data_IF_690004425184
#
_entry.id   IF_690004425184
#
_cell.length_a   1.000
_cell.length_b   1.000
_cell.length_c   1.000
_cell.angle_alpha   90.00
_cell.angle_beta   90.00
_cell.angle_gamma   90.00
#
_symmetry.space_group_name_H-M   'P 1'
#
loop_
_entity.id
_entity.type
_entity.pdbx_description
1 polymer ?
#
# COMPACT_ATOMS: atom_id res chain seq x y z
N UNK A 1 1.20 3.21 84.47
CA UNK A 1 -0.22 3.66 83.78
C UNK A 1 0.08 3.83 81.99
N UNK A 2 -0.51 2.85 81.47
CA UNK A 2 -0.52 2.63 80.11
C UNK A 2 0.10 2.11 79.09
N UNK A 3 -0.08 1.50 78.05
CA UNK A 3 -0.24 -0.14 78.01
C UNK A 3 0.71 0.01 76.44
N UNK A 4 0.82 -0.73 75.47
CA UNK A 4 1.83 -0.55 74.43
C UNK A 4 0.24 -0.64 73.10
N UNK A 5 0.80 -0.27 72.08
CA UNK A 5 -0.76 -0.67 70.67
C UNK A 5 0.35 -0.56 69.71
N UNK A 6 0.28 -1.84 69.21
CA UNK A 6 1.05 -1.91 67.74
C UNK A 6 0.10 -1.39 66.27
N UNK A 7 0.33 -1.25 65.61
CA UNK A 7 -0.33 -0.79 64.07
C UNK A 7 0.15 -1.32 62.79
N UNK A 8 -0.57 -2.08 62.43
CA UNK A 8 -0.13 -2.58 60.98
C UNK A 8 -0.43 -1.49 59.68
N UNK A 9 0.16 -1.88 58.43
CA UNK A 9 0.00 -1.00 57.47
C UNK A 9 1.02 -1.05 56.54
N UNK A 10 0.88 -0.90 55.56
CA UNK A 10 0.30 -1.79 54.21
C UNK A 10 1.42 -1.89 52.96
N UNK A 11 1.40 -2.92 52.40
CA UNK A 11 2.25 -3.31 51.39
C UNK A 11 1.22 -2.66 50.28
N UNK A 12 1.81 -1.27 49.45
CA UNK A 12 1.14 -0.67 48.50
C UNK A 12 1.64 -1.60 47.17
N UNK A 13 0.78 -2.93 46.51
CA UNK A 13 1.61 -3.53 45.71
C UNK A 13 0.95 -2.42 44.37
N UNK A 14 1.33 -1.87 43.79
CA UNK A 14 1.19 -1.31 42.54
C UNK A 14 1.19 -1.86 41.39
N UNK A 15 -0.06 -2.39 40.83
CA UNK A 15 -0.19 -3.54 39.53
C UNK A 15 0.20 -2.24 38.51
N UNK A 16 1.27 -2.34 37.88
CA UNK A 16 1.48 -1.57 36.78
C UNK A 16 0.29 -2.06 35.57
N UNK A 17 -0.81 -1.71 35.25
CA UNK A 17 -1.29 -1.85 33.95
C UNK A 17 -0.92 -1.57 32.83
N UNK A 18 0.35 -2.86 32.48
CA UNK A 18 0.86 -2.12 31.35
C UNK A 18 -0.48 -2.62 29.94
N UNK A 19 -0.79 -1.26 29.51
CA UNK A 19 -1.41 -1.24 28.45
C UNK A 19 -0.87 -1.50 27.15
N UNK A 20 -0.62 -3.31 27.10
CA UNK A 20 -0.04 -3.03 25.32
C UNK A 20 -0.99 -2.79 24.69
N UNK A 21 -0.40 -1.76 23.66
CA UNK A 21 -1.15 -1.05 22.84
C UNK A 21 -0.67 -2.37 21.83
N UNK A 22 -1.55 -3.03 21.57
CA UNK A 22 -1.80 -4.06 20.05
C UNK A 22 -1.27 -3.61 19.20
N UNK A 23 -0.43 -2.91 18.56
CA UNK A 23 -0.11 -2.90 17.12
C UNK A 23 -1.02 -4.27 16.62
N UNK A 24 -2.01 -3.38 15.92
CA UNK A 24 -2.99 -4.41 15.08
C UNK A 24 -2.07 -3.95 13.70
N UNK A 25 -1.37 -4.73 13.09
CA UNK A 25 -1.19 -4.56 11.87
C UNK A 25 -2.30 -4.56 10.60
N UNK A 26 -2.72 -2.52 10.94
CA UNK A 26 -3.86 -2.51 9.99
C UNK A 26 -3.30 -3.38 8.85
N UNK A 27 -3.98 -3.76 8.24
CA UNK A 27 -3.85 -4.03 5.86
C UNK A 27 -3.97 -2.63 5.91
N UNK A 28 -2.92 -2.69 4.56
CA UNK A 28 -2.61 -1.16 4.16
C UNK A 28 -3.27 -1.11 3.14
N UNK A 29 -4.61 -0.76 3.38
CA UNK A 29 -5.92 0.11 2.72
C UNK A 29 -5.76 1.65 2.89
N UNK A 30 -6.59 2.33 2.02
CA UNK A 30 -6.51 3.75 2.20
C UNK A 30 -8.25 3.83 1.83
N UNK A 31 -9.42 4.08 2.81
CA UNK A 31 -10.73 4.17 2.18
C UNK A 31 -10.81 5.91 2.42
N UNK A 32 -11.81 6.03 0.68
CA UNK A 32 -12.33 7.17 1.13
C UNK A 32 -13.92 6.98 1.02
N UNK A 33 -14.87 8.20 0.64
CA UNK A 33 -16.11 7.80 0.79
C UNK A 33 -16.81 7.34 -0.76
N UNK A 34 -15.51 7.56 -1.80
CA UNK A 34 -15.78 6.84 -3.47
C UNK A 34 -15.35 5.52 -3.56
N UNK A 35 -13.81 5.39 -3.04
CA UNK A 35 -12.61 4.21 -3.07
C UNK A 35 -12.36 3.47 -2.59
N UNK A 36 -11.98 2.34 -2.51
CA UNK A 36 -10.54 1.85 -1.74
C UNK A 36 -9.29 1.73 -2.59
N UNK A 37 -8.14 2.11 -1.41
CA UNK A 37 -7.03 1.53 -2.32
C UNK A 37 -6.58 0.51 -1.33
N UNK A 38 -5.82 -0.66 -1.90
CA UNK A 38 -5.34 -1.83 -1.12
C UNK A 38 -4.25 -2.78 -1.66
N UNK A 39 -3.50 -2.94 -0.64
CA UNK A 39 -2.24 -3.61 -1.11
C UNK A 39 -1.04 -3.07 -2.15
N UNK A 40 -0.85 -1.95 -1.30
CA UNK A 40 0.12 -1.51 -2.76
C UNK A 40 1.32 -1.75 -2.40
N UNK A 41 2.43 -2.33 -3.03
CA UNK A 41 3.51 -3.30 -2.96
C UNK A 41 4.43 -2.78 -4.31
N UNK A 42 5.75 -2.75 -3.97
CA UNK A 42 6.81 -2.55 -5.11
C UNK A 42 7.37 -3.86 -4.91
N UNK A 43 8.19 -3.96 -6.32
CA UNK A 43 9.18 -5.44 -6.16
C UNK A 43 10.81 -4.49 -6.07
N UNK A 44 11.37 -5.52 -5.47
CA UNK A 44 12.78 -5.53 -5.43
C UNK A 44 13.48 -5.04 -5.98
N UNK A 45 14.48 -4.02 -6.26
CA UNK A 45 15.27 -3.60 -7.92
C UNK A 45 16.61 -4.05 -7.57
N UNK A 46 17.56 -4.58 -8.64
CA UNK A 46 18.80 -4.52 -8.52
C UNK A 46 19.22 -3.47 -8.03
N UNK A 47 20.69 -3.27 -7.38
CA UNK A 47 21.35 -2.06 -7.53
C UNK A 47 21.76 -1.48 -9.11
N UNK A 48 21.36 -0.23 -9.45
CA UNK A 48 21.85 0.32 -10.66
C UNK A 48 20.53 0.30 -11.75
N UNK A 49 19.64 -0.24 -11.11
CA UNK A 49 18.07 -0.17 -12.02
C UNK A 49 17.84 1.56 -12.26
N UNK A 50 17.82 1.59 -13.49
CA UNK A 50 16.87 2.83 -13.24
C UNK A 50 15.24 3.15 -13.20
N UNK A 51 14.58 1.81 -13.36
CA UNK A 51 13.17 2.20 -13.24
C UNK A 51 12.82 0.52 -12.16
N UNK A 52 11.24 1.05 -11.71
CA UNK A 52 10.86 -0.42 -11.22
C UNK A 52 9.23 -0.36 -11.58
N UNK A 53 8.94 -1.05 -10.63
CA UNK A 53 7.23 -0.91 -10.69
C UNK A 53 6.53 -0.71 -9.36
N UNK A 54 5.19 0.00 -9.45
CA UNK A 54 4.20 -0.20 -8.18
C UNK A 54 3.05 -1.16 -8.76
N UNK A 55 2.11 -1.97 -7.57
CA UNK A 55 0.91 -2.49 -7.78
C UNK A 55 -0.08 -1.98 -6.60
N UNK A 56 -1.17 -2.33 -7.47
CA UNK A 56 -1.84 -2.07 -6.36
C UNK A 56 -3.42 -2.09 -6.44
N UNK A 57 -4.68 -2.62 -5.71
CA UNK A 57 -5.88 -2.98 -6.12
C UNK A 57 -6.50 -1.43 -5.74
N UNK A 58 -7.64 -1.28 -6.61
CA UNK A 58 -8.25 -0.14 -6.33
C UNK A 58 -9.91 -0.53 -6.96
N UNK A 59 -10.37 -0.36 -5.77
CA UNK A 59 -12.37 -0.59 -5.45
C UNK A 59 -13.10 0.27 -6.12
N UNK A 60 -13.57 0.82 -6.88
CA UNK A 60 -14.75 1.50 -6.63
C UNK A 60 -16.35 1.71 -6.07
N UNK A 61 -16.61 2.24 -5.40
CA UNK A 61 -17.99 1.69 -4.57
C UNK A 61 -18.92 2.51 -5.70
N UNK A 62 -19.86 3.33 -5.23
CA UNK A 62 -21.23 3.71 -5.78
C UNK A 62 -20.48 4.02 -7.29
N UNK A 63 -20.02 5.07 -7.48
CA UNK A 63 -18.99 5.66 -8.61
C UNK A 63 -18.28 5.06 -9.08
N UNK A 64 -18.64 5.14 -10.72
CA UNK A 64 -17.02 5.13 -11.20
C UNK A 64 -15.83 5.82 -10.83
N UNK A 65 -14.35 5.52 -11.33
CA UNK A 65 -13.43 6.42 -10.65
C UNK A 65 -12.51 6.17 -12.01
N UNK A 66 -11.75 7.30 -12.08
CA UNK A 66 -10.84 7.55 -12.54
C UNK A 66 -9.16 7.84 -12.29
N UNK A 67 -8.07 7.10 -12.40
CA UNK A 67 -6.70 7.25 -12.00
C UNK A 67 -6.02 7.71 -13.40
N UNK A 68 -5.80 9.30 -13.05
CA UNK A 68 -5.08 9.76 -14.24
C UNK A 68 -3.40 9.98 -13.94
N UNK A 69 -3.08 10.10 -13.25
CA UNK A 69 -1.73 9.70 -12.73
C UNK A 69 -1.11 9.51 -11.26
N UNK A 70 0.11 9.45 -11.08
CA UNK A 70 0.93 9.06 -9.72
C UNK A 70 1.88 9.80 -9.53
N UNK A 71 2.69 10.11 -8.27
CA UNK A 71 4.22 10.33 -7.74
C UNK A 71 4.37 10.20 -6.78
N UNK A 72 5.59 9.60 -6.49
CA UNK A 72 6.64 9.67 -5.60
C UNK A 72 7.94 10.35 -5.36
N UNK A 73 8.44 10.42 -4.14
CA UNK A 73 9.76 10.89 -4.40
C UNK A 73 10.68 9.67 -4.46
N UNK A 74 9.99 8.58 -4.83
CA UNK A 74 10.76 7.38 -5.08
C UNK A 74 11.55 7.57 -6.66
N UNK A 75 11.15 7.84 -7.53
CA UNK A 75 11.37 8.24 -8.86
C UNK A 75 11.27 9.76 -9.51
N UNK A 76 11.74 9.62 -10.52
CA UNK A 76 11.29 10.99 -11.11
C UNK A 76 10.24 11.39 -11.85
N UNK A 77 9.97 9.93 -11.97
CA UNK A 77 8.83 10.23 -12.37
C UNK A 77 8.01 8.63 -12.47
N UNK A 78 6.19 8.92 -12.62
CA UNK A 78 5.71 7.66 -12.35
C UNK A 78 3.66 7.90 -13.68
N UNK A 79 4.41 6.61 -13.83
CA UNK A 79 3.45 6.37 -15.19
C UNK A 79 2.77 5.30 -14.97
N UNK A 80 1.00 5.59 -15.24
CA UNK A 80 0.10 4.36 -15.88
C UNK A 80 0.70 3.16 -17.09
N UNK A 81 0.75 2.18 -16.58
CA UNK A 81 1.26 1.54 -17.96
C UNK A 81 0.03 0.17 -17.72
N UNK A 82 -0.10 -0.46 -19.33
CA UNK A 82 -0.85 -1.67 -19.33
C UNK A 82 -0.23 -2.81 -20.30
N UNK A 83 -0.02 -3.61 -19.26
CA UNK A 83 0.82 -4.80 -20.53
C UNK A 83 -0.42 -5.99 -21.13
N UNK A 84 -0.61 -6.10 -22.35
CA UNK A 84 -1.62 -6.39 -23.06
C UNK A 84 -1.01 -7.03 -24.48
N UNK A 85 -1.75 -8.15 -24.92
CA UNK A 85 -1.00 -8.84 -26.17
C UNK A 85 -1.47 -7.64 -27.19
N UNK A 86 -0.55 -7.75 -28.37
CA UNK A 86 -0.45 -7.30 -29.48
C UNK A 86 0.24 -8.31 -30.30
N UNK A 87 -1.06 -9.22 -30.45
CA UNK A 87 -0.64 -10.46 -31.57
C UNK A 87 -0.03 -11.32 -30.99
N UNK A 88 0.79 -11.84 -31.08
CA UNK A 88 1.59 -13.07 -30.48
C UNK A 88 2.56 -12.09 -29.26
N UNK A 89 3.23 -10.56 -29.39
CA UNK A 89 3.44 -10.11 -28.27
C UNK A 89 3.24 -9.45 -27.07
N UNK A 90 3.59 -9.39 -26.01
CA UNK A 90 3.69 -8.93 -24.77
C UNK A 90 4.16 -7.27 -25.11
N UNK A 91 3.10 -6.36 -25.18
CA UNK A 91 3.73 -5.42 -24.68
C UNK A 91 3.37 -4.68 -23.60
N UNK A 92 4.41 -3.87 -22.79
CA UNK A 92 3.97 -2.61 -21.91
C UNK A 92 3.47 -1.21 -22.51
N UNK A 93 2.47 -0.56 -22.52
CA UNK A 93 2.19 0.57 -22.95
C UNK A 93 1.94 1.67 -21.67
N UNK A 94 2.32 2.92 -22.04
CA UNK A 94 2.15 3.77 -21.39
C UNK A 94 0.25 3.81 -21.91
N UNK A 95 -0.55 4.47 -20.79
CA UNK A 95 -2.15 4.99 -21.08
C UNK A 95 -1.98 6.42 -19.90
N UNK A 96 -3.14 6.59 -20.39
CA UNK A 96 -3.27 8.11 -20.11
C UNK A 96 -4.19 8.39 -18.53
N UNK A 97 -4.99 7.06 -18.83
CA UNK A 97 -5.84 6.93 -17.62
C UNK A 97 -5.74 5.54 -17.30
N UNK A 98 -6.60 5.22 -16.15
CA UNK A 98 -7.41 3.86 -15.62
C UNK A 98 -8.82 4.05 -14.93
N UNK A 99 -9.34 3.34 -15.70
CA UNK A 99 -10.95 3.85 -15.41
C UNK A 99 -11.76 2.52 -14.29
N UNK A 100 -11.96 3.09 -13.51
CA UNK A 100 -12.78 1.61 -12.39
C UNK A 100 -14.16 1.94 -12.73
N UNK A 101 -14.88 0.85 -13.09
CA UNK A 101 -16.47 0.43 -13.24
C UNK A 101 -16.79 0.80 -11.90
N UNK A 102 -17.91 1.06 -11.66
CA UNK A 102 -18.54 1.19 -9.95
C UNK A 102 -18.46 -0.05 -9.87
N UNK A 103 -18.25 -0.53 -8.52
CA UNK A 103 -18.75 -1.76 -7.77
C UNK A 103 -17.49 -2.60 -8.22
N UNK A 104 -16.27 -2.43 -8.51
CA UNK A 104 -15.48 -3.16 -9.32
C UNK A 104 -14.63 -2.50 -8.62
N UNK A 105 -13.35 -3.77 -9.04
CA UNK A 105 -11.93 -4.28 -8.57
C UNK A 105 -11.33 -3.84 -9.33
N UNK A 106 -9.99 -3.25 -9.52
CA UNK A 106 -8.80 -3.23 -10.86
C UNK A 106 -7.59 -3.77 -9.89
N UNK A 107 -7.28 -5.08 -10.07
CA UNK A 107 -6.11 -5.55 -9.50
C UNK A 107 -4.68 -5.15 -10.28
N UNK A 108 -3.51 -4.76 -9.86
CA UNK A 108 -2.46 -4.54 -10.50
C UNK A 108 -1.49 -5.71 -10.07
N UNK A 109 -0.77 -6.68 -11.03
CA UNK A 109 0.15 -7.64 -10.34
C UNK A 109 1.38 -7.58 -11.61
N UNK A 110 2.40 -7.99 -10.78
CA UNK A 110 3.53 -8.41 -11.71
C UNK A 110 3.37 -9.69 -12.96
N UNK A 111 3.95 -9.04 -14.24
CA UNK A 111 3.63 -10.00 -15.32
C UNK A 111 2.02 -9.81 -15.80
N UNK A 112 1.42 -8.74 -15.82
CA UNK A 112 0.38 -8.72 -16.46
C UNK A 112 -0.43 -7.47 -16.27
N UNK A 113 -1.29 -6.79 -16.90
CA UNK A 113 -2.34 -6.07 -17.21
C UNK A 113 -1.83 -4.53 -16.70
N UNK A 114 -2.57 -4.15 -15.78
CA UNK A 114 -2.21 -2.45 -15.07
C UNK A 114 -0.85 -2.64 -14.17
N UNK A 115 -0.05 -1.24 -14.07
CA UNK A 115 0.84 -1.33 -13.13
C UNK A 115 1.34 0.07 -12.86
N UNK A 116 2.11 0.79 -12.16
CA UNK A 116 2.54 2.50 -11.81
C UNK A 116 4.06 1.63 -12.40
N UNK A 117 4.70 2.33 -13.57
CA UNK A 117 5.74 2.37 -13.82
C UNK A 117 6.40 3.16 -13.32
N UNK A 118 7.51 3.23 -12.47
CA UNK A 118 8.53 4.29 -11.18
C UNK A 118 9.69 4.33 -12.52
N UNK A 119 9.56 5.91 -13.09
CA UNK A 119 10.70 6.19 -14.09
C UNK A 119 11.58 6.94 -13.49
N UNK A 120 13.38 6.89 -13.49
CA UNK A 120 13.78 7.09 -13.15
C UNK A 120 14.43 6.97 -11.87
N UNK A 121 14.64 5.97 -10.81
CA UNK A 121 14.52 5.55 -9.42
C UNK A 121 15.59 6.54 -8.64
N UNK A 122 15.35 7.21 -7.92
CA UNK A 122 15.97 7.94 -6.84
C UNK A 122 17.91 6.83 -6.30
N UNK A 123 17.03 5.74 -6.03
CA UNK A 123 17.62 4.69 -4.86
C UNK A 123 16.90 3.36 -5.48
N UNK A 124 17.92 2.18 -5.32
CA UNK A 124 17.23 0.77 -5.70
C UNK A 124 15.72 0.27 -4.12
N UNK A 125 15.17 0.16 -4.99
CA UNK A 125 14.02 -0.64 -4.00
C UNK A 125 14.35 -1.61 -3.17
N UNK A 126 14.62 -1.51 -1.59
CA UNK A 126 14.86 -2.71 -1.01
C UNK A 126 14.09 -3.41 -0.51
N UNK A 127 13.63 -4.88 -0.55
CA UNK A 127 13.20 -5.66 -0.02
C UNK A 127 13.10 -5.16 1.76
N UNK A 128 11.93 -5.47 2.18
CA UNK A 128 10.90 -4.91 3.67
C UNK A 128 11.18 -3.31 3.97
N UNK A 129 12.00 -2.88 3.01
CA UNK A 129 11.74 -1.11 3.16
C UNK A 129 9.98 -0.60 2.66
N UNK A 130 10.12 0.56 2.71
CA UNK A 130 8.51 1.47 2.29
C UNK A 130 8.92 2.61 1.43
N UNK A 131 8.14 3.23 0.66
CA UNK A 131 7.91 4.38 0.26
C UNK A 131 6.63 5.15 -0.21
N UNK A 132 6.30 6.47 0.30
CA UNK A 132 4.72 7.50 -0.13
C UNK A 132 5.18 7.11 -1.81
N UNK A 133 3.49 6.97 -2.33
CA UNK A 133 2.76 7.24 -3.74
C UNK A 133 1.83 8.07 -2.98
N UNK A 134 1.84 8.80 -4.28
CA UNK A 134 0.07 9.76 -4.22
C UNK A 134 -0.21 8.92 -5.83
N UNK A 135 -1.58 8.47 -5.57
CA UNK A 135 -2.62 8.42 -6.58
C UNK A 135 -3.63 9.87 -6.95
N UNK A 136 -3.36 10.48 -8.64
CA UNK A 136 -4.41 11.14 -8.60
C UNK A 136 -5.18 10.68 -9.65
N UNK A 137 -6.60 10.58 -8.91
CA UNK A 137 -7.58 10.20 -9.42
C UNK A 137 -8.98 11.97 -10.24
N UNK A 138 -9.28 11.61 -11.18
CA UNK A 138 -9.70 13.21 -11.93
C UNK A 138 -10.91 13.41 -10.83
N UNK A 139 -11.65 13.06 -10.31
CA UNK A 139 -12.74 13.77 -9.82
C UNK A 139 -12.31 13.83 -7.97
N UNK A 140 -11.68 12.89 -7.34
CA UNK A 140 -11.54 12.30 -5.85
C UNK A 140 -10.03 13.07 -5.66
N UNK A 141 -9.27 13.82 -6.69
CA UNK A 141 -8.32 14.47 -5.85
C UNK A 141 -7.44 13.18 -5.92
N UNK A 142 -6.10 13.44 -4.98
CA UNK A 142 -5.09 12.67 -4.74
C UNK A 142 -5.19 12.35 -2.97
N UNK A 143 -4.67 10.87 -3.57
CA UNK A 143 -5.07 10.12 -2.23
C UNK A 143 -3.47 9.18 -2.23
N UNK A 144 -3.35 9.44 -0.91
CA UNK A 144 -1.72 9.61 -0.50
C UNK A 144 -1.87 7.45 0.35
N UNK A 145 -0.96 6.88 -0.36
CA UNK A 145 -0.45 5.23 -0.17
C UNK A 145 0.81 5.56 0.25
N UNK A 146 0.91 4.23 1.07
CA UNK A 146 2.45 3.97 1.58
C UNK A 146 2.55 2.55 0.83
N UNK A 147 4.18 2.57 0.09
CA UNK A 147 3.80 1.34 -1.00
C UNK A 147 4.83 0.44 0.02
N UNK A 148 4.64 -0.66 -0.14
CA UNK A 148 5.54 -1.92 0.63
C UNK A 148 6.83 -2.61 -0.32
N UNK A 149 7.46 -2.88 -0.26
CA UNK A 149 8.70 -3.55 -0.85
C UNK A 149 8.89 -4.30 -0.71
N UNK A 150 8.48 -5.36 -1.49
CA UNK A 150 8.41 -7.24 -1.33
C UNK A 150 8.39 -7.56 -2.53
N UNK A 151 8.75 -8.96 -2.43
CA UNK A 151 8.78 -10.14 -3.74
C UNK A 151 6.78 -10.21 -4.42
N UNK A 152 7.11 -10.11 -5.56
CA UNK A 152 6.16 -10.47 -6.30
C UNK A 152 5.32 -11.54 -6.04
N UNK A 153 5.84 -12.53 -5.91
CA UNK A 153 4.98 -13.40 -4.83
C UNK A 153 4.11 -12.99 -3.73
N UNK A 154 5.18 -12.63 -2.59
CA UNK A 154 4.47 -11.92 -1.07
C UNK A 154 3.09 -11.23 -1.21
N UNK A 155 3.64 -10.03 -2.30
CA UNK A 155 2.89 -8.88 -3.17
C UNK A 155 1.31 -9.53 -3.28
N UNK A 156 1.54 -10.49 -4.62
CA UNK A 156 0.63 -11.18 -4.76
C UNK A 156 -0.64 -11.59 -3.84
N UNK A 157 0.17 -12.91 -3.28
CA UNK A 157 -0.45 -13.27 -2.07
C UNK A 157 -0.70 -12.95 -1.03
N UNK A 158 -0.34 -11.97 -0.66
CA UNK A 158 -1.10 -10.81 0.42
C UNK A 158 -2.10 -10.68 0.04
N UNK A 159 -1.98 -9.43 -1.14
CA UNK A 159 -3.63 -8.79 -1.62
C UNK A 159 -4.57 -10.27 -2.13
N UNK A 160 -4.17 -10.86 -2.41
CA UNK A 160 -5.52 -12.18 -3.06
C UNK A 160 -5.86 -12.89 -1.65
N UNK A 161 -5.22 -13.18 -0.78
CA UNK A 161 -5.53 -14.13 0.72
C UNK A 161 -6.72 -12.94 1.68
N UNK A 162 -6.95 -11.80 1.20
CA UNK A 162 -8.06 -10.80 1.75
C UNK A 162 -9.18 -10.94 1.12
N UNK A 163 -9.66 -12.30 0.44
CA UNK A 163 -11.14 -12.06 -0.46
C UNK A 163 -11.45 -13.04 0.24
N UNK A 164 -11.56 -13.99 1.20
CA UNK A 164 -12.01 -15.12 2.06
C UNK A 164 -13.13 -14.46 3.28
#
# INVERSE_FOLDING_TARGET
MLKPMAWLGGVLVMAALSISMASGALAHDVRTDALRIAHPFATPTPPGAENGAAYVDITAFSDPVTLIGASSPASNNVELHNMQMDGDMMQMRHVDEIHVEAGKTISMRPGGGFHLMLLGLTEPLKEGERFPLTLTFAKQGDVDIEVWIQSAQEGSEAADGHHH
#
